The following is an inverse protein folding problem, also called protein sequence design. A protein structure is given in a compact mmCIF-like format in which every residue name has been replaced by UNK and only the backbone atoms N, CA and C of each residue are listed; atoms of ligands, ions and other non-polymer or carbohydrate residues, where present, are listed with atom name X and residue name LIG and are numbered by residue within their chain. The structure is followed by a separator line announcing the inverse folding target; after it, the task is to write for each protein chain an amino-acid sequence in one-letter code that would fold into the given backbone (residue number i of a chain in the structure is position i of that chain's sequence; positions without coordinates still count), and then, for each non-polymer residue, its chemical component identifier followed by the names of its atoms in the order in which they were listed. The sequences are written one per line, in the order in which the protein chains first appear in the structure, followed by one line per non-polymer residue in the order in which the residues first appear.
data_IF_259679934126
#
_entry.id   IF_259679934126
#
_cell.length_a   1.000
_cell.length_b   1.000
_cell.length_c   1.000
_cell.angle_alpha   90.00
_cell.angle_beta   90.00
_cell.angle_gamma   90.00
#
_symmetry.space_group_name_H-M   'P 1'
#
loop_
_entity.id
_entity.type
_entity.pdbx_description
1 polymer ?
#
# COMPACT_ATOMS: atom_id res chain seq x y z
N UNK A 1 -12.03 -16.56 -20.11
CA UNK A 1 -11.41 -15.55 -20.97
C UNK A 1 -10.06 -14.78 -19.70
N UNK A 2 -8.94 -15.47 -19.67
CA UNK A 2 -8.23 -14.39 -18.48
C UNK A 2 -6.17 -14.87 -18.75
N UNK A 3 -5.91 -14.80 -20.02
CA UNK A 3 -4.41 -14.59 -20.10
C UNK A 3 -4.14 -13.47 -20.71
N UNK A 4 -3.35 -12.17 -20.09
CA UNK A 4 -2.94 -11.16 -20.77
C UNK A 4 -1.90 -10.31 -19.46
N UNK A 5 -1.92 -10.53 -18.45
CA UNK A 5 -1.58 -9.63 -17.48
C UNK A 5 -0.55 -10.30 -16.33
N UNK A 6 0.64 -11.63 -16.91
CA UNK A 6 1.48 -12.03 -15.96
C UNK A 6 3.06 -11.30 -16.79
N UNK A 7 3.39 -11.03 -17.59
CA UNK A 7 4.48 -10.59 -17.80
C UNK A 7 4.86 -9.19 -17.62
N UNK A 8 3.70 -8.10 -17.30
CA UNK A 8 3.90 -6.72 -16.89
C UNK A 8 4.53 -7.08 -14.76
N UNK A 9 4.12 -8.08 -14.65
CA UNK A 9 4.24 -8.31 -12.99
C UNK A 9 5.48 -8.79 -12.79
N UNK A 10 6.21 -9.50 -13.56
CA UNK A 10 7.75 -10.22 -13.46
C UNK A 10 8.62 -9.31 -13.59
N UNK A 11 8.95 -8.40 -14.42
CA UNK A 11 9.86 -6.91 -14.93
C UNK A 11 9.36 -6.04 -13.59
N UNK A 12 8.46 -5.79 -13.41
CA UNK A 12 8.29 -4.82 -12.19
C UNK A 12 9.08 -5.38 -10.51
N UNK A 13 8.50 -6.51 -10.65
CA UNK A 13 9.24 -7.21 -9.56
C UNK A 13 11.00 -7.68 -9.54
N UNK A 14 11.78 -8.16 -10.70
CA UNK A 14 12.56 -7.96 -11.25
C UNK A 14 13.74 -6.37 -10.90
N UNK A 15 12.96 -5.76 -10.86
CA UNK A 15 13.45 -4.32 -11.26
C UNK A 15 13.53 -3.84 -9.56
N UNK A 16 12.14 -3.96 -8.95
CA UNK A 16 12.41 -3.71 -7.36
C UNK A 16 12.92 -4.83 -6.83
N UNK A 17 13.52 -5.75 -6.92
CA UNK A 17 14.29 -6.83 -6.20
C UNK A 17 15.93 -5.97 -6.95
N UNK A 18 15.85 -5.77 -8.04
CA UNK A 18 17.77 -4.66 -7.78
C UNK A 18 16.82 -3.67 -7.50
N UNK A 19 16.39 -2.76 -7.47
CA UNK A 19 16.68 -1.32 -6.43
C UNK A 19 16.82 -1.63 -5.09
N UNK A 20 15.98 -2.91 -4.83
CA UNK A 20 16.44 -2.60 -3.12
C UNK A 20 17.61 -3.85 -2.80
N UNK A 21 18.12 -4.11 -4.20
CA UNK A 21 19.36 -5.11 -3.28
C UNK A 21 20.91 -3.81 -2.75
N UNK A 22 21.52 -4.53 -2.41
CA UNK A 22 22.88 -4.42 -2.09
C UNK A 22 23.60 -3.30 -3.69
N UNK A 23 23.49 -4.09 -4.58
CA UNK A 23 24.11 -3.37 -5.97
C UNK A 23 23.36 -1.89 -6.13
N UNK A 24 22.36 -1.44 -5.18
CA UNK A 24 21.84 0.11 -6.09
C UNK A 24 22.64 0.69 -4.10
N UNK A 25 23.14 1.67 -4.14
CA UNK A 25 23.04 2.53 -2.69
C UNK A 25 21.99 3.50 -2.34
N UNK A 26 21.51 3.88 -1.06
CA UNK A 26 20.60 5.28 -1.42
C UNK A 26 21.14 6.56 -1.99
N UNK A 27 22.41 6.49 -1.92
CA UNK A 27 23.45 7.24 -2.77
C UNK A 27 23.44 7.21 -4.73
N UNK A 28 22.83 5.54 -4.77
CA UNK A 28 23.23 5.73 -6.30
C UNK A 28 23.02 6.25 -6.96
N UNK A 29 23.77 6.90 -8.10
CA UNK A 29 23.55 8.40 -9.40
C UNK A 29 22.96 7.41 -10.25
N UNK A 30 22.70 6.19 -10.37
CA UNK A 30 22.31 5.55 -11.63
C UNK A 30 20.61 5.82 -11.95
N UNK A 31 20.07 5.99 -13.35
CA UNK A 31 19.13 6.34 -13.56
C UNK A 31 17.88 5.38 -13.76
N UNK A 32 17.11 5.20 -13.47
CA UNK A 32 15.82 4.43 -13.93
C UNK A 32 14.59 5.16 -14.86
N UNK A 33 14.05 4.47 -16.05
CA UNK A 33 13.28 5.69 -16.27
C UNK A 33 11.82 6.12 -15.53
N UNK A 34 11.52 7.45 -15.80
CA UNK A 34 10.10 7.82 -15.13
C UNK A 34 9.06 6.70 -15.10
N UNK A 35 8.75 6.24 -15.95
CA UNK A 35 7.84 5.32 -16.06
C UNK A 35 8.33 4.40 -15.25
N UNK A 36 9.43 3.82 -15.23
CA UNK A 36 9.88 2.41 -13.79
C UNK A 36 9.71 3.03 -12.67
N UNK A 37 10.45 4.46 -12.34
CA UNK A 37 10.03 4.66 -11.10
C UNK A 37 8.77 5.03 -10.38
N UNK A 38 7.51 5.48 -11.66
CA UNK A 38 5.88 5.57 -11.69
C UNK A 38 5.84 3.65 -11.08
N UNK A 39 5.99 2.66 -11.60
CA UNK A 39 5.24 1.68 -11.62
C UNK A 39 6.19 1.06 -10.31
N UNK A 40 7.21 0.96 -9.55
CA UNK A 40 7.99 0.92 -8.51
C UNK A 40 7.02 1.79 -7.25
N UNK A 41 7.15 3.10 -7.45
CA UNK A 41 6.92 3.51 -5.86
C UNK A 41 4.86 3.37 -6.12
N UNK A 42 4.41 2.74 -7.21
CA UNK A 42 2.77 2.98 -7.08
C UNK A 42 2.34 4.60 -7.64
N UNK A 43 2.65 5.28 -8.17
CA UNK A 43 2.50 6.83 -8.01
C UNK A 43 2.55 7.34 -9.41
N UNK A 44 1.84 8.50 -10.09
CA UNK A 44 1.59 9.00 -11.06
C UNK A 44 2.75 9.89 -11.43
N UNK A 45 3.16 10.15 -12.66
CA UNK A 45 4.06 10.98 -13.15
C UNK A 45 3.76 12.34 -12.52
N UNK A 46 2.76 12.78 -12.45
CA UNK A 46 2.86 14.36 -11.19
C UNK A 46 2.80 14.03 -10.67
N UNK A 47 2.81 13.19 -9.52
CA UNK A 47 3.17 13.11 -8.23
C UNK A 47 5.02 12.97 -8.52
N UNK A 48 5.36 12.30 -9.26
CA UNK A 48 6.49 11.61 -8.99
C UNK A 48 7.74 13.28 -9.58
N UNK A 49 6.79 14.56 -10.45
CA UNK A 49 7.20 15.42 -10.97
C UNK A 49 7.47 16.60 -9.54
N UNK A 50 6.45 16.10 -8.25
CA UNK A 50 6.55 17.46 -7.62
C UNK A 50 7.15 16.85 -6.54
N UNK A 51 7.60 15.57 -6.55
CA UNK A 51 8.71 15.42 -5.71
C UNK A 51 10.12 15.58 -6.08
N UNK A 52 10.19 15.88 -7.19
CA UNK A 52 11.46 16.30 -7.88
C UNK A 52 11.77 17.96 -7.77
N UNK A 53 10.31 18.31 -8.05
CA UNK A 53 10.76 20.04 -7.79
C UNK A 53 10.37 19.72 -6.18
N UNK A 54 10.37 19.48 -5.05
CA UNK A 54 10.98 19.44 -3.84
C UNK A 54 12.00 18.77 -3.26
N UNK A 55 12.82 17.98 -4.31
CA UNK A 55 14.39 17.75 -3.92
C UNK A 55 14.07 16.48 -3.48
N UNK A 56 13.21 15.44 -3.12
CA UNK A 56 13.08 14.31 -2.81
C UNK A 56 13.70 13.60 -4.47
N UNK A 57 13.60 13.85 -5.41
CA UNK A 57 13.89 12.75 -6.33
C UNK A 57 14.72 13.60 -7.35
N UNK A 58 15.92 13.51 -8.07
CA UNK A 58 16.67 13.88 -8.84
C UNK A 58 16.52 13.71 -10.21
N UNK A 59 16.31 14.19 -11.37
CA UNK A 59 16.31 13.52 -12.56
C UNK A 59 17.18 14.17 -13.55
N UNK A 60 17.35 13.21 -14.78
CA UNK A 60 18.13 13.42 -15.80
C UNK A 60 17.37 13.62 -17.02
N UNK A 61 17.63 14.41 -18.08
CA UNK A 61 16.93 13.70 -19.30
C UNK A 61 18.29 13.42 -20.04
N UNK A 62 17.75 12.54 -21.04
CA UNK A 62 18.58 11.82 -21.60
C UNK A 62 18.26 12.05 -23.19
N UNK A 63 18.91 12.42 -24.32
CA UNK A 63 19.02 11.99 -25.89
C UNK A 63 19.13 10.79 -26.45
N UNK A 64 18.48 9.86 -26.96
CA UNK A 64 18.52 9.08 -27.79
C UNK A 64 18.63 9.47 -29.52
N UNK A 65 19.88 8.87 -30.08
CA UNK A 65 20.18 9.33 -31.50
C UNK A 65 19.93 8.41 -32.39
N UNK A 66 18.91 7.88 -32.11
CA UNK A 66 18.50 6.62 -33.67
C UNK A 66 17.03 6.14 -33.59
N UNK A 67 16.30 5.60 -34.22
CA UNK A 67 15.97 6.41 -35.69
C UNK A 67 15.64 7.65 -35.47
N UNK A 68 14.88 7.95 -34.63
CA UNK A 68 14.08 9.17 -34.10
C UNK A 68 14.56 9.76 -32.72
N UNK A 69 15.08 11.15 -32.96
CA UNK A 69 15.69 11.16 -31.51
C UNK A 69 14.75 11.55 -30.19
N UNK A 70 14.51 10.96 -29.70
CA UNK A 70 13.83 10.89 -28.73
C UNK A 70 14.58 11.47 -27.19
N UNK A 71 14.04 12.03 -26.19
CA UNK A 71 14.49 12.65 -25.08
C UNK A 71 13.72 11.80 -23.72
N UNK A 72 14.50 11.28 -23.60
CA UNK A 72 13.84 10.38 -22.17
C UNK A 72 14.49 10.82 -20.67
N UNK A 73 13.67 10.90 -19.68
CA UNK A 73 13.28 11.45 -18.16
C UNK A 73 13.74 10.16 -17.44
N UNK A 74 15.08 9.99 -16.74
CA UNK A 74 15.40 9.38 -15.76
C UNK A 74 15.39 10.24 -14.49
N UNK A 75 15.23 8.93 -13.42
CA UNK A 75 15.13 9.25 -12.40
C UNK A 75 15.89 8.76 -11.36
N UNK A 76 16.86 9.23 -10.21
CA UNK A 76 17.79 8.66 -10.04
C UNK A 76 17.19 7.33 -8.69
N UNK A 77 18.60 6.05 -9.33
CA UNK A 77 17.72 4.98 -8.10
C UNK A 77 18.04 5.16 -7.14
N UNK A 78 18.69 5.47 -6.31
CA UNK A 78 18.97 6.52 -5.12
C UNK A 78 17.89 6.69 -4.44
N UNK A 79 17.64 7.66 -4.82
CA UNK A 79 16.54 7.99 -4.59
C UNK A 79 15.41 7.36 -4.29
N UNK A 80 14.81 6.85 -5.55
CA UNK A 80 13.82 5.74 -5.99
C UNK A 80 13.99 4.60 -4.59
N UNK A 81 15.21 4.17 -4.07
CA UNK A 81 15.34 2.93 -3.16
C UNK A 81 15.09 3.80 -1.86
N UNK A 82 15.29 4.94 -1.56
CA UNK A 82 14.80 5.49 -0.59
C UNK A 82 13.70 5.67 0.05
N UNK A 83 12.33 5.81 -1.10
CA UNK A 83 11.08 6.28 -0.66
C UNK A 83 10.61 4.76 -0.54
N UNK A 84 10.86 3.63 -1.30
CA UNK A 84 10.77 2.33 -0.89
C UNK A 84 11.19 1.99 -0.08
N UNK A 85 12.25 2.14 0.83
CA UNK A 85 12.67 1.38 2.12
C UNK A 85 11.96 2.61 3.06
N UNK A 86 11.69 3.85 2.87
CA UNK A 86 10.59 4.48 4.11
C UNK A 86 8.55 3.84 3.81
N UNK A 87 8.68 3.63 2.52
CA UNK A 87 7.66 2.68 2.73
C UNK A 87 7.26 1.64 3.31
N UNK A 88 8.42 0.90 3.16
CA UNK A 88 8.65 -0.30 3.81
C UNK A 88 8.54 -0.02 5.13
N UNK A 89 9.32 0.75 5.74
CA UNK A 89 9.21 1.17 6.93
C UNK A 89 8.21 1.87 7.29
N UNK A 90 7.38 2.30 6.93
CA UNK A 90 5.94 2.74 7.01
C UNK A 90 4.71 1.70 6.93
N UNK A 91 4.77 0.67 6.26
CA UNK A 91 4.13 -0.87 6.19
C UNK A 91 4.29 -1.70 7.81
N UNK A 92 5.62 -1.95 8.20
CA UNK A 92 5.92 -2.80 9.30
C UNK A 92 5.46 -1.85 10.38
N UNK A 93 5.86 -0.34 10.35
CA UNK A 93 5.10 0.44 11.76
C UNK A 93 3.66 0.35 11.62
N UNK A 94 2.68 0.49 10.75
CA UNK A 94 1.17 0.22 10.85
C UNK A 94 0.72 -1.35 10.91
N UNK A 95 1.48 -2.18 10.62
CA UNK A 95 0.98 -3.56 10.80
C UNK A 95 1.53 -4.29 12.02
N UNK A 96 2.49 -3.75 12.93
CA UNK A 96 2.95 -3.85 14.22
C UNK A 96 1.79 -3.06 14.83
N UNK A 97 1.32 -1.94 14.66
CA UNK A 97 0.42 -1.45 15.42
C UNK A 97 -1.32 -1.69 15.27
N UNK A 98 -1.50 -2.55 13.82
CA UNK A 98 -2.84 -3.08 13.65
C UNK A 98 -2.68 -4.46 14.73
N UNK A 99 -1.61 -4.51 14.75
CA UNK A 99 -1.25 -6.13 15.02
C UNK A 99 -1.29 -6.66 16.43
N UNK A 100 -0.94 -4.76 17.18
CA UNK A 100 -0.90 -4.59 18.36
C UNK A 100 -2.40 -4.22 19.19
N UNK A 101 -3.28 -4.01 18.64
CA UNK A 101 -4.65 -3.52 18.41
C UNK A 101 -6.03 -4.54 18.29
N UNK A 102 -5.12 -5.57 17.87
CA UNK A 102 -5.96 -6.74 17.88
C UNK A 102 -5.36 -7.81 19.32
N UNK A 103 -4.13 -8.42 19.31
CA UNK A 103 -3.93 -8.68 20.46
C UNK A 103 -4.46 -7.83 21.97
N UNK A 104 -4.58 -6.54 22.10
CA UNK A 104 -5.41 -6.00 23.11
C UNK A 104 -6.92 -6.03 22.84
N UNK A 105 -7.58 -6.40 21.82
CA UNK A 105 -8.70 -7.01 21.43
C UNK A 105 -9.55 -5.58 21.27
N UNK A 106 -8.73 -4.16 20.54
CA UNK A 106 -9.16 -2.96 20.90
C UNK A 106 -9.75 -2.06 19.49
N UNK A 107 -9.99 -1.19 19.06
CA UNK A 107 -10.34 -0.31 17.94
C UNK A 107 -9.29 1.09 17.98
N UNK A 108 -8.56 0.77 16.61
CA UNK A 108 -7.52 2.12 16.02
C UNK A 108 -8.39 2.72 15.43
N UNK A 109 -8.11 4.35 15.43
CA UNK A 109 -8.39 5.14 14.47
C UNK A 109 -7.29 5.26 13.22
N UNK A 110 -8.31 5.36 11.99
CA UNK A 110 -7.26 5.86 11.03
C UNK A 110 -6.40 7.23 10.91
N UNK A 111 -6.95 8.21 11.66
CA UNK A 111 -6.05 9.35 12.10
C UNK A 111 -4.31 8.61 12.54
N UNK A 112 -5.01 7.84 14.18
CA UNK A 112 -4.06 7.20 14.78
C UNK A 112 -3.06 6.26 14.31
N UNK A 113 -3.60 5.66 12.68
CA UNK A 113 -2.71 5.04 11.82
C UNK A 113 -1.65 5.84 11.20
N UNK A 114 -2.00 6.93 10.40
CA UNK A 114 -1.10 8.06 9.64
C UNK A 114 -0.66 8.73 10.94
N UNK A 115 -1.11 8.96 12.33
CA UNK A 115 -0.05 9.57 13.14
C UNK A 115 1.27 8.81 13.55
N UNK A 116 1.10 7.80 13.55
CA UNK A 116 2.39 6.49 13.36
C UNK A 116 3.71 6.63 12.15
N UNK A 117 3.06 7.15 11.39
CA UNK A 117 4.11 7.55 9.57
C UNK A 117 4.27 9.16 9.81
N UNK A 118 3.85 10.05 10.59
CA UNK A 118 3.89 11.10 11.02
C UNK A 118 2.91 11.85 9.27
N UNK A 119 2.37 11.63 9.23
CA UNK A 119 1.42 11.86 7.84
C UNK A 119 0.12 12.27 8.60
N UNK A 120 -0.44 13.72 7.89
CA UNK A 120 -1.55 14.44 7.98
C UNK A 120 -2.67 13.86 7.44
N UNK A 121 -3.96 13.32 8.66
CA UNK A 121 -5.15 12.81 7.31
C UNK A 121 -5.63 13.70 6.89
N UNK A 122 -5.82 14.88 6.93
CA UNK A 122 -5.78 16.36 5.93
C UNK A 122 -5.64 16.16 4.20
N UNK A 123 -4.18 15.58 4.19
CA UNK A 123 -3.36 15.12 3.07
C UNK A 123 -3.79 13.90 2.09
N UNK A 124 -4.28 14.20 0.88
CA UNK A 124 -4.91 13.58 0.58
C UNK A 124 -4.07 12.24 -0.32
N UNK A 125 -2.79 12.71 -0.71
CA UNK A 125 -2.02 11.93 -0.95
C UNK A 125 -1.55 10.50 0.58
N UNK A 126 -1.60 11.29 1.95
CA UNK A 126 -1.28 10.59 3.09
C UNK A 126 -1.90 9.41 3.36
N UNK A 127 -3.83 9.83 3.17
CA UNK A 127 -4.66 9.02 3.08
C UNK A 127 -4.54 7.72 2.07
N UNK A 128 -4.04 8.20 0.57
CA UNK A 128 -4.29 7.23 -0.27
C UNK A 128 -3.24 6.02 0.05
N UNK A 129 -1.87 6.58 0.89
CA UNK A 129 -0.84 5.63 0.94
C UNK A 129 -1.13 5.05 2.28
N UNK A 130 -1.51 5.36 3.14
CA UNK A 130 -2.55 4.17 4.44
C UNK A 130 -3.40 3.59 3.91
N UNK A 131 -4.60 3.78 2.92
CA UNK A 131 -5.35 2.79 2.27
C UNK A 131 -4.96 1.50 1.78
N UNK A 132 -3.55 2.19 0.78
CA UNK A 132 -2.86 1.27 0.28
C UNK A 132 -1.95 0.22 1.30
N UNK A 133 -1.80 0.76 1.93
CA UNK A 133 -0.94 -0.28 2.95
C UNK A 133 -2.25 -0.92 3.84
N UNK A 134 -2.94 -0.56 4.07
CA UNK A 134 -4.39 -1.37 4.91
C UNK A 134 -4.43 -2.28 3.72
N UNK A 135 -4.64 -1.78 2.40
CA UNK A 135 -5.21 -3.39 1.31
C UNK A 135 -4.35 -4.35 1.43
N UNK A 136 -2.86 -3.81 1.93
CA UNK A 136 -1.59 -4.74 1.10
C UNK A 136 -2.04 -5.47 2.48
N UNK A 137 -2.29 -5.30 3.63
CA UNK A 137 -2.54 -6.08 4.52
C UNK A 137 -3.80 -6.70 4.65
N UNK A 138 -4.54 -6.11 3.93
CA UNK A 138 -5.84 -7.20 4.12
C UNK A 138 -5.57 -8.06 3.08
N UNK A 139 -5.15 -8.21 1.57
CA UNK A 139 -4.64 -8.96 0.73
C UNK A 139 -3.32 -9.80 1.28
N UNK A 140 -3.14 -10.06 2.38
CA UNK A 140 -2.10 -10.81 3.33
C UNK A 140 -2.78 -11.55 4.13
N UNK A 141 -3.94 -11.07 4.36
CA UNK A 141 -4.61 -12.03 5.56
C UNK A 141 -5.63 -12.74 5.29
N UNK A 142 -5.89 -12.57 3.94
CA UNK A 142 -6.95 -13.11 3.03
C UNK A 142 -6.24 -14.45 2.13
N UNK A 143 -4.96 -14.10 1.70
CA UNK A 143 -4.18 -15.26 1.30
C UNK A 143 -4.06 -16.34 2.04
N UNK A 144 -3.41 -15.86 2.97
CA UNK A 144 -3.25 -16.56 4.19
C UNK A 144 -3.86 -17.81 4.18
N UNK A 145 -5.31 -17.82 3.98
CA UNK A 145 -5.98 -18.56 4.63
C UNK A 145 -7.07 -19.71 3.98
N UNK A 146 -7.78 -20.78 4.36
CA UNK A 146 -8.78 -21.29 3.73
C UNK A 146 -9.67 -20.50 3.52
N UNK A 147 -10.50 -20.74 1.89
CA UNK A 147 -11.70 -19.80 1.68
C UNK A 147 -13.07 -19.61 2.43
N UNK A 148 -12.95 -20.52 3.60
CA UNK A 148 -14.39 -20.19 4.62
C UNK A 148 -13.85 -19.46 6.17
N UNK A 149 -12.63 -19.08 5.80
CA UNK A 149 -12.07 -18.14 7.17
C UNK A 149 -11.41 -17.22 6.86
N UNK A 150 -11.47 -16.66 6.13
CA UNK A 150 -10.69 -15.22 5.55
C UNK A 150 -11.39 -13.97 6.06
N UNK A 151 -10.08 -13.23 6.69
CA UNK A 151 -10.71 -12.15 7.53
C UNK A 151 -10.16 -11.06 6.85
N UNK A 152 -10.64 -9.69 7.53
CA UNK A 152 -9.80 -8.44 6.66
C UNK A 152 -9.43 -8.03 7.84
N UNK A 153 -8.14 -8.28 8.16
CA UNK A 153 -7.16 -7.50 9.47
C UNK A 153 -7.24 -6.02 9.94
N UNK A 154 -7.88 -5.36 8.95
CA UNK A 154 -8.20 -4.05 9.21
C UNK A 154 -9.44 -3.72 9.47
N UNK A 155 -10.38 -5.16 10.08
CA UNK A 155 -11.75 -4.48 10.74
C UNK A 155 -11.31 -3.95 12.10
N UNK A 156 -10.12 -3.66 12.84
CA UNK A 156 -10.01 -2.76 13.42
C UNK A 156 -10.00 -1.77 13.22
N UNK A 157 -9.43 -1.03 12.29
CA UNK A 157 -9.66 0.49 11.73
C UNK A 157 -10.64 1.09 11.56
N UNK A 158 -11.24 2.03 12.37
CA UNK A 158 -12.49 2.61 11.85
C UNK A 158 -12.43 4.03 11.93
N UNK A 159 -13.65 5.29 11.38
CA UNK A 159 -13.53 6.22 11.40
C UNK A 159 -14.18 6.74 12.47
N UNK A 160 -13.45 7.31 13.32
CA UNK A 160 -13.94 8.09 14.97
C UNK A 160 -15.45 8.61 14.91
N UNK A 161 -15.26 9.17 13.16
CA UNK A 161 -16.70 9.59 13.70
C UNK A 161 -18.14 8.46 13.05
N UNK A 162 -17.99 7.86 12.82
CA UNK A 162 -18.71 6.95 12.58
C UNK A 162 -18.41 5.78 13.50
N UNK A 163 -17.70 5.24 14.10
CA UNK A 163 -17.52 3.82 14.76
C UNK A 163 -17.80 2.93 14.37
N UNK A 164 -17.87 2.98 12.97
CA UNK A 164 -16.89 1.93 12.38
C UNK A 164 -15.86 2.02 10.78
N UNK A 165 -15.49 1.30 10.15
CA UNK A 165 -14.52 1.41 8.96
C UNK A 165 -15.05 2.77 7.91
N UNK A 166 -14.34 2.62 6.93
CA UNK A 166 -14.95 3.54 5.92
C UNK A 166 -15.33 3.04 4.40
N UNK A 167 -15.58 3.93 3.70
CA UNK A 167 -16.21 2.90 2.60
C UNK A 167 -15.20 2.06 1.55
N UNK A 168 -13.51 2.94 1.87
CA UNK A 168 -12.45 2.16 1.28
C UNK A 168 -12.26 0.42 2.32
N UNK A 169 -12.54 0.46 2.95
CA UNK A 169 -12.54 -0.96 3.70
C UNK A 169 -13.80 -2.05 2.77
N UNK A 170 -15.37 -1.22 2.45
CA UNK A 170 -16.55 -2.19 1.76
C UNK A 170 -16.12 -2.30 0.68
N UNK A 171 -15.36 -1.42 -0.16
CA UNK A 171 -14.95 -1.18 -1.34
C UNK A 171 -13.80 -2.58 -1.44
N UNK A 172 -12.89 -2.32 -0.66
CA UNK A 172 -12.17 -3.48 -0.71
C UNK A 172 -13.23 -5.54 -0.43
N UNK A 173 -13.28 -5.17 0.50
CA UNK A 173 -14.40 -6.21 1.00
C UNK A 173 -15.11 -7.12 -0.34
N UNK A 174 -16.33 -5.83 -1.43
CA UNK A 174 -16.27 -6.32 -2.42
C UNK A 174 -15.90 -6.62 -3.46
N UNK A 175 -14.03 -6.27 -3.49
CA UNK A 175 -13.19 -6.70 -4.31
C UNK A 175 -12.21 -7.85 -4.33
N UNK A 176 -12.62 -8.08 -2.80
CA UNK A 176 -11.96 -9.57 -2.58
C UNK A 176 -13.45 -10.55 -2.54
N UNK A 177 -14.74 -10.20 -2.63
CA UNK A 177 -15.58 -11.18 -2.97
C UNK A 177 -16.75 -11.59 -1.60
N UNK A 178 -15.89 -11.10 -0.48
CA UNK A 178 -16.27 -11.04 0.63
C UNK A 178 -17.33 -10.77 1.28
N UNK A 179 -17.68 -9.55 0.66
CA UNK A 179 -18.65 -8.65 0.61
C UNK A 179 -19.72 -8.37 -0.60
N UNK A 180 -21.25 -8.77 -0.69
CA UNK A 180 -21.97 -8.24 -1.88
C UNK A 180 -21.91 -6.77 -2.36
N UNK A 181 -22.01 -6.68 -3.55
CA UNK A 181 -21.70 -5.33 -4.28
C UNK A 181 -23.19 -4.51 -4.20
N UNK A 182 -23.93 -5.24 -3.76
CA UNK A 182 -24.78 -4.55 -2.82
C UNK A 182 -25.71 -4.27 -1.68
N UNK A 183 -25.09 -4.81 -1.11
CA UNK A 183 -24.71 -4.95 0.33
C UNK A 183 -25.00 -3.26 1.31
N UNK A 184 -26.31 -3.32 1.53
CA UNK A 184 -27.11 -2.41 2.60
C UNK A 184 -26.26 -2.00 3.43
N UNK A 185 -26.62 -0.88 4.28
CA UNK A 185 -26.05 -0.53 6.18
C UNK A 185 -26.26 -1.58 6.71
N UNK A 186 -26.90 -2.31 6.94
CA UNK A 186 -27.51 -2.99 8.06
C UNK A 186 -26.09 -4.31 7.80
N UNK A 187 -26.26 -4.90 5.88
CA UNK A 187 -25.29 -5.73 5.80
C UNK A 187 -23.57 -5.62 6.11
N UNK A 188 -23.21 -4.63 5.68
CA UNK A 188 -22.15 -3.97 5.73
C UNK A 188 -21.89 -3.92 7.28
N UNK A 189 -22.56 -3.16 8.08
CA UNK A 189 -22.26 -3.09 9.77
C UNK A 189 -22.32 -4.74 9.83
N UNK A 190 -23.02 -5.34 9.88
CA UNK A 190 -23.46 -7.14 10.38
C UNK A 190 -22.16 -7.56 9.64
N UNK A 191 -21.83 -7.49 8.29
CA UNK A 191 -20.08 -7.62 7.95
C UNK A 191 -19.28 -7.29 8.45
N UNK A 192 -19.23 -5.62 8.71
CA UNK A 192 -18.05 -5.52 9.75
C UNK A 192 -17.83 -6.37 11.33
N UNK A 193 -18.62 -6.33 11.55
CA UNK A 193 -19.30 -6.80 12.95
C UNK A 193 -18.41 -8.31 13.19
N UNK A 194 -18.92 -8.89 12.17
CA UNK A 194 -18.58 -10.69 12.00
C UNK A 194 -16.89 -10.38 11.33
N UNK A 195 -16.20 -9.92 10.56
CA UNK A 195 -15.31 -9.29 10.51
C UNK A 195 -14.29 -9.68 11.71
N UNK A 196 -14.18 -8.00 12.26
CA UNK A 196 -13.94 -7.98 13.59
C UNK A 196 -13.58 -9.08 14.71
N UNK A 197 -15.04 -9.99 14.85
CA UNK A 197 -14.94 -10.95 15.78
C UNK A 197 -14.10 -11.88 15.36
N UNK A 198 -14.28 -12.14 13.56
CA UNK A 198 -13.02 -13.52 13.30
C UNK A 198 -11.55 -12.95 13.50
N UNK A 199 -11.48 -12.01 13.34
CA UNK A 199 -9.66 -11.01 13.41
C UNK A 199 -9.43 -11.39 14.84
N UNK A 200 -10.14 -11.07 15.98
CA UNK A 200 -9.96 -11.18 17.23
C UNK A 200 -10.27 -12.54 17.76
N UNK A 201 -10.87 -13.69 17.11
CA UNK A 201 -10.58 -15.04 17.39
C UNK A 201 -8.76 -16.04 16.82
N UNK A 202 -8.87 -14.90 15.56
CA UNK A 202 -7.37 -15.74 14.37
C UNK A 202 -6.16 -15.29 15.35
N UNK A 203 -6.11 -13.75 15.93
CA UNK A 203 -4.93 -12.90 16.43
C UNK A 203 -5.02 -12.32 17.31
N UNK A 204 -6.27 -12.98 17.83
CA UNK A 204 -6.28 -11.68 19.17
C UNK A 204 -5.59 -12.60 20.53
N UNK A 205 -5.62 -13.87 19.96
CA UNK A 205 -5.48 -15.06 21.59
C UNK A 205 -3.95 -15.30 21.13
N UNK A 206 -2.60 -14.46 21.86
CA UNK A 206 -1.45 -14.51 22.08
C UNK A 206 -1.80 -16.14 23.48
N UNK A 207 -2.45 -16.99 23.59
CA UNK A 207 -1.55 -18.13 24.82
C UNK A 207 -0.73 -18.54 24.00
N UNK A 208 0.54 -18.10 24.49
CA UNK A 208 1.98 -18.91 24.60
C UNK A 208 2.52 -18.32 25.84
#
# INVERSE_FOLDING_TARGET
MAHANTGKSCVAQELLSYVLSDRVSVESTEFLPLSAASILLNSTSTTLKQRIEQGELREKSFITSSPVTRTFIGVEAGGVKRLLLERIKYIELIREHVTNVIKAKSLTSYGAVLDLIELDWKSPPARKLSNDILDLLNDESIGNISSSSSCMITAVVISKSKNMPTEHFFSKAIETGLLEKDADQIQRVTFWKTQLELVYEKYGDDTA
#
